data_IF_945193797197
#
_entry.id   IF_945193797197
#
_cell.length_a   1.000
_cell.length_b   1.000
_cell.length_c   1.000
_cell.angle_alpha   90.00
_cell.angle_beta   90.00
_cell.angle_gamma   90.00
#
_symmetry.space_group_name_H-M   'P 1'
#
loop_
_entity.id
_entity.type
_entity.pdbx_description
1 polymer ?
#
# COMPACT_ATOMS: atom_id res chain seq x y z
N UNK A 1 21.03 8.46 8.30
CA UNK A 1 19.98 9.75 8.39
C UNK A 1 20.65 10.57 9.39
N UNK A 2 20.48 10.35 10.45
CA UNK A 2 21.02 11.56 11.57
C UNK A 2 22.51 12.13 11.23
N UNK A 3 23.48 11.29 10.51
CA UNK A 3 24.74 11.72 10.13
C UNK A 3 25.01 12.51 8.81
N UNK A 4 24.12 12.19 7.89
CA UNK A 4 23.79 12.77 6.80
C UNK A 4 22.99 13.98 6.83
N UNK A 5 22.10 14.54 7.84
CA UNK A 5 21.50 15.42 8.17
C UNK A 5 22.63 16.44 8.64
N UNK A 6 22.84 15.98 9.78
CA UNK A 6 24.20 16.99 10.47
C UNK A 6 25.29 17.64 9.24
N UNK A 7 25.76 16.40 8.63
CA UNK A 7 26.65 17.06 7.66
C UNK A 7 26.40 17.84 6.62
N UNK A 8 24.90 17.83 6.44
CA UNK A 8 24.36 18.84 4.95
C UNK A 8 23.57 20.15 5.90
N UNK A 9 24.27 20.67 7.44
CA UNK A 9 23.79 21.43 7.74
C UNK A 9 22.12 21.51 7.79
N UNK A 10 21.46 20.42 8.55
CA UNK A 10 20.25 20.36 8.99
C UNK A 10 20.11 21.54 10.17
N UNK A 11 18.85 21.91 10.18
CA UNK A 11 18.95 22.81 11.71
C UNK A 11 18.85 21.86 12.96
N UNK A 12 18.49 22.50 14.06
CA UNK A 12 18.34 21.62 15.41
C UNK A 12 17.11 21.12 15.49
N UNK A 13 16.03 22.06 15.12
CA UNK A 13 14.68 20.68 15.69
C UNK A 13 14.51 19.69 14.35
N UNK A 14 14.61 19.76 13.15
CA UNK A 14 15.05 18.64 12.51
C UNK A 14 16.19 17.24 12.78
N UNK A 15 17.09 17.73 13.14
CA UNK A 15 17.92 16.72 13.85
C UNK A 15 17.76 16.50 15.48
N UNK A 16 16.76 17.01 15.92
CA UNK A 16 16.04 16.94 17.06
C UNK A 16 14.74 15.53 16.93
N UNK A 17 14.04 15.89 16.25
CA UNK A 17 13.19 14.77 15.48
C UNK A 17 13.52 13.54 15.09
N UNK A 18 14.92 13.75 14.06
CA UNK A 18 15.55 12.44 14.04
C UNK A 18 16.27 11.61 15.27
N UNK A 19 16.93 12.41 16.03
CA UNK A 19 17.13 12.22 17.25
C UNK A 19 15.78 11.38 18.15
N UNK A 20 14.98 12.02 18.25
CA UNK A 20 13.86 11.50 19.33
C UNK A 20 13.45 10.30 18.64
N UNK A 21 12.94 10.41 17.15
CA UNK A 21 12.04 9.21 16.54
C UNK A 21 13.05 8.16 16.64
N UNK A 22 14.33 8.03 16.57
CA UNK A 22 15.29 6.73 16.22
C UNK A 22 15.40 6.51 17.41
N UNK A 23 15.18 7.21 18.90
CA UNK A 23 15.45 6.77 20.06
C UNK A 23 14.23 5.75 20.75
N UNK A 24 13.23 6.65 20.21
CA UNK A 24 11.66 5.69 20.38
C UNK A 24 11.67 4.74 19.74
N UNK A 25 11.54 4.27 18.40
CA UNK A 25 11.80 3.35 17.49
C UNK A 25 12.43 2.22 18.07
N UNK A 26 14.11 2.64 18.83
CA UNK A 26 14.47 1.51 19.19
C UNK A 26 13.71 1.32 20.87
N UNK A 27 13.73 2.00 21.44
CA UNK A 27 13.12 1.89 22.64
C UNK A 27 11.57 0.97 22.55
N UNK A 28 10.74 1.08 21.44
CA UNK A 28 9.74 0.23 21.37
C UNK A 28 10.47 -1.33 21.05
N UNK A 29 11.31 -1.44 20.04
CA UNK A 29 11.99 -2.89 20.06
C UNK A 29 12.43 -3.51 20.87
N UNK A 30 13.12 -2.82 22.35
CA UNK A 30 13.49 -3.02 23.28
C UNK A 30 12.29 -3.53 24.14
N UNK A 31 11.50 -2.78 24.15
CA UNK A 31 10.18 -3.19 25.43
C UNK A 31 9.47 -4.56 24.59
N UNK A 32 9.34 -4.59 23.13
CA UNK A 32 9.13 -5.96 22.46
C UNK A 32 10.04 -7.05 22.66
N UNK A 33 10.92 -7.20 22.57
CA UNK A 33 12.12 -7.90 22.93
C UNK A 33 11.96 -8.52 24.44
N UNK A 34 11.48 -7.51 25.46
CA UNK A 34 11.37 -7.74 26.83
C UNK A 34 10.17 -8.22 27.69
N UNK A 35 9.49 -8.98 26.44
CA UNK A 35 8.01 -8.99 26.24
C UNK A 35 6.68 -7.93 26.76
N UNK A 36 7.81 -6.97 27.09
CA UNK A 36 6.56 -5.75 26.76
C UNK A 36 5.61 -4.86 25.89
N UNK A 37 5.05 -5.86 25.40
CA UNK A 37 4.05 -5.75 24.15
C UNK A 37 3.13 -4.22 24.21
N UNK A 38 3.06 -4.65 25.14
CA UNK A 38 1.69 -2.98 25.42
C UNK A 38 2.79 -1.95 25.38
N UNK A 39 4.08 -1.48 25.86
CA UNK A 39 4.58 -0.69 25.77
C UNK A 39 5.43 -0.44 24.77
N UNK A 40 5.73 -1.25 24.01
CA UNK A 40 5.99 -1.18 22.57
C UNK A 40 5.24 -0.10 21.65
N UNK A 41 3.83 -1.02 21.88
CA UNK A 41 2.44 -0.36 21.05
C UNK A 41 2.38 1.28 21.82
N UNK A 42 2.26 1.57 22.74
CA UNK A 42 1.72 2.87 23.23
C UNK A 42 3.39 3.87 22.80
N UNK A 43 4.33 3.07 22.87
CA UNK A 43 5.36 4.43 22.29
C UNK A 43 5.27 4.64 20.85
N UNK A 44 4.82 3.64 20.27
CA UNK A 44 4.56 3.95 18.62
C UNK A 44 3.81 4.58 18.60
N UNK A 45 2.53 4.14 19.17
CA UNK A 45 0.90 5.48 19.00
C UNK A 45 1.36 6.51 19.24
N UNK A 46 2.12 7.06 20.43
CA UNK A 46 2.79 8.51 20.91
C UNK A 46 3.54 8.78 19.67
N UNK A 47 4.24 8.23 18.61
CA UNK A 47 5.09 8.47 17.39
C UNK A 47 3.65 9.06 16.62
N UNK A 48 2.86 8.02 16.39
CA UNK A 48 1.78 8.79 15.44
C UNK A 48 1.17 9.71 15.59
N UNK A 49 0.82 9.58 17.03
CA UNK A 49 -0.32 11.35 17.48
C UNK A 49 0.94 12.74 17.73
N UNK A 50 1.86 12.58 17.40
CA UNK A 50 2.64 13.49 17.59
C UNK A 50 3.20 13.72 15.55
N UNK A 51 2.91 13.19 15.23
CA UNK A 51 2.70 13.45 13.67
C UNK A 51 1.49 14.02 13.75
N UNK A 52 0.08 13.80 14.20
CA UNK A 52 -1.04 14.41 14.29
C UNK A 52 -1.47 14.03 12.85
N UNK A 53 -2.70 14.85 12.34
CA UNK A 53 -3.58 14.88 11.06
C UNK A 53 -2.95 15.78 10.05
N UNK A 54 -1.60 15.83 9.67
CA UNK A 54 -1.21 16.57 9.07
C UNK A 54 -1.30 16.20 7.56
N UNK A 55 -2.40 16.74 6.59
CA UNK A 55 -2.41 15.93 5.02
C UNK A 55 -1.66 15.71 4.04
N UNK A 56 -0.18 15.79 4.72
CA UNK A 56 1.06 14.52 3.92
C UNK A 56 0.65 13.88 4.76
N UNK A 57 0.79 13.02 6.21
CA UNK A 57 0.58 11.52 6.73
C UNK A 57 -0.61 11.18 6.89
N UNK A 58 -1.63 11.91 6.76
CA UNK A 58 -3.19 11.43 6.54
C UNK A 58 -3.92 12.08 5.98
N UNK A 59 -4.62 11.58 4.81
CA UNK A 59 -5.61 11.97 4.17
C UNK A 59 -6.78 11.04 3.75
N UNK A 60 -7.97 11.36 2.96
CA UNK A 60 -8.81 9.98 2.24
C UNK A 60 -8.05 10.11 1.04
N UNK A 61 -8.11 8.76 0.18
CA UNK A 61 -7.38 7.91 -0.68
C UNK A 61 -7.06 8.95 -2.01
N UNK A 62 -8.14 9.36 -2.13
CA UNK A 62 -7.87 10.86 -3.20
C UNK A 62 -7.26 12.02 -2.76
N UNK A 63 -6.93 12.56 -2.03
CA UNK A 63 -6.37 13.27 -1.62
C UNK A 63 -4.95 13.03 -0.93
N UNK A 64 -4.62 11.81 -0.68
CA UNK A 64 -3.20 11.35 -0.01
C UNK A 64 -2.29 11.55 -1.08
N UNK A 65 -1.15 12.14 -0.54
CA UNK A 65 -0.05 12.22 -1.02
C UNK A 65 1.04 11.10 -1.49
N UNK A 66 0.31 9.87 -1.10
CA UNK A 66 0.98 8.40 -1.03
C UNK A 66 0.64 7.73 -2.39
N UNK A 67 -0.54 8.04 -3.19
CA UNK A 67 -0.66 8.21 -4.75
C UNK A 67 -0.19 9.03 -5.36
N UNK A 68 0.52 8.95 -6.74
CA UNK A 68 0.91 9.91 -7.66
C UNK A 68 -0.13 9.69 -8.79
N UNK A 69 0.40 11.30 -8.94
CA UNK A 69 -1.04 11.98 -9.92
C UNK A 69 -1.68 13.06 -9.74
N UNK A 70 -2.89 13.94 -10.17
CA UNK A 70 -3.85 14.39 -9.41
C UNK A 70 -4.38 14.56 -8.59
N UNK A 71 -4.26 14.78 -7.50
CA UNK A 71 -5.10 14.89 -5.97
C UNK A 71 -6.68 15.07 -6.62
N UNK A 72 -7.52 14.87 -5.55
CA UNK A 72 -8.96 14.56 -5.74
C UNK A 72 -9.47 13.96 -7.46
N UNK A 73 -8.72 13.55 -8.27
CA UNK A 73 -8.52 12.44 -8.87
C UNK A 73 -8.73 11.26 -8.75
N UNK A 74 -9.42 10.03 -9.00
CA UNK A 74 -9.91 8.89 -8.54
C UNK A 74 -8.32 7.96 -8.59
N UNK A 75 -7.74 7.03 -7.91
CA UNK A 75 -6.99 6.12 -7.29
C UNK A 75 -7.49 4.96 -7.90
N UNK A 76 -7.14 3.89 -9.10
CA UNK A 76 -6.81 2.67 -9.30
C UNK A 76 -6.61 2.16 -8.67
N UNK A 77 -7.32 0.97 -8.08
CA UNK A 77 -6.25 0.11 -7.02
C UNK A 77 -6.55 -1.62 -8.45
N UNK A 78 -5.78 -2.38 -7.62
CA UNK A 78 -5.61 -4.03 -8.23
C UNK A 78 -5.39 -5.19 -7.15
N UNK A 79 -6.51 -6.09 -7.07
CA UNK A 79 -6.06 -7.23 -5.91
C UNK A 79 -5.49 -8.17 -6.83
N UNK A 80 -4.80 -8.69 -6.32
CA UNK A 80 -3.92 -10.02 -6.80
C UNK A 80 -4.40 -11.82 -6.10
N UNK A 81 -4.33 -12.57 -6.73
CA UNK A 81 -4.49 -13.63 -5.98
C UNK A 81 -4.39 -14.94 -6.98
N UNK A 82 -3.49 -15.90 -6.04
CA UNK A 82 -3.02 -16.83 -6.79
C UNK A 82 -4.13 -17.96 -7.52
N UNK A 83 -3.65 -18.70 -8.11
CA UNK A 83 -4.77 -19.63 -8.70
C UNK A 83 -5.17 -19.68 -10.05
N UNK A 84 -5.24 -20.93 -10.58
CA UNK A 84 -5.22 -20.99 -12.18
C UNK A 84 -6.80 -20.69 -12.55
N UNK A 85 -6.94 -20.35 -13.94
CA UNK A 85 -7.76 -19.88 -14.48
C UNK A 85 -8.83 -20.71 -14.57
N UNK A 86 -9.00 -22.01 -14.53
CA UNK A 86 -9.99 -23.14 -14.25
C UNK A 86 -10.43 -22.57 -12.95
N UNK A 87 -10.05 -21.78 -11.78
CA UNK A 87 -11.23 -21.61 -10.53
C UNK A 87 -12.58 -20.77 -10.91
N UNK A 88 -12.23 -19.93 -12.02
CA UNK A 88 -13.52 -19.44 -12.53
C UNK A 88 -13.83 -18.05 -11.82
N UNK A 89 -12.50 -17.75 -10.97
CA UNK A 89 -12.76 -16.57 -9.95
C UNK A 89 -13.59 -15.46 -10.18
N UNK A 90 -14.74 -15.15 -9.25
CA UNK A 90 -15.95 -14.13 -9.13
C UNK A 90 -15.17 -12.72 -8.24
N UNK A 91 -15.57 -11.55 -8.11
CA UNK A 91 -15.48 -10.29 -7.57
C UNK A 91 -15.20 -10.73 -6.03
N UNK A 92 -16.16 -11.79 -5.61
CA UNK A 92 -16.52 -11.95 -3.75
C UNK A 92 -14.97 -12.82 -3.42
N UNK A 93 -14.63 -13.24 -4.81
CA UNK A 93 -13.00 -14.13 -3.97
C UNK A 93 -11.99 -13.29 -3.67
N UNK A 94 -12.35 -12.35 -4.34
CA UNK A 94 -10.54 -11.01 -4.31
C UNK A 94 -10.87 -10.35 -2.96
N UNK A 95 -12.59 -10.49 -2.74
CA UNK A 95 -12.31 -10.11 -1.36
C UNK A 95 -11.24 -9.93 -0.06
N UNK A 96 -11.43 -9.88 1.43
CA UNK A 96 -10.79 -10.00 2.29
C UNK A 96 -11.10 -11.37 2.77
N UNK A 97 -10.43 -12.33 3.81
CA UNK A 97 -10.85 -13.39 4.28
C UNK A 97 -12.79 -13.33 4.80
N UNK A 98 -13.69 -13.88 4.77
CA UNK A 98 -14.68 -13.58 5.80
C UNK A 98 -14.62 -14.38 7.27
N UNK A 99 -15.35 -13.87 7.99
CA UNK A 99 -15.24 -13.84 9.60
C UNK A 99 -14.59 -15.66 9.78
N UNK A 100 -15.66 -16.54 9.20
CA UNK A 100 -15.81 -17.69 9.42
C UNK A 100 -14.04 -18.46 8.85
N UNK A 101 -13.23 -17.87 8.05
CA UNK A 101 -12.08 -18.30 7.58
C UNK A 101 -10.62 -17.47 7.94
N UNK A 102 -11.01 -16.35 9.25
CA UNK A 102 -9.96 -15.55 9.67
C UNK A 102 -8.96 -16.12 10.45
N UNK A 103 -9.03 -17.79 10.32
CA UNK A 103 -8.09 -18.73 11.18
C UNK A 103 -7.25 -18.90 9.51
N UNK A 104 -7.24 -18.33 8.31
CA UNK A 104 -6.70 -19.04 7.07
C UNK A 104 -5.06 -17.70 7.24
N UNK A 105 -5.15 -16.00 8.06
CA UNK A 105 -4.66 -15.08 7.93
C UNK A 105 -3.43 -15.39 7.78
N UNK A 106 -2.54 -14.92 7.38
CA UNK A 106 -1.02 -15.22 7.22
C UNK A 106 -0.81 -13.69 8.32
N UNK A 107 0.95 -13.88 8.52
CA UNK A 107 1.67 -12.84 9.16
C UNK A 107 2.20 -12.14 8.01
N UNK A 108 1.92 -10.45 8.14
CA UNK A 108 2.40 -10.08 6.79
C UNK A 108 2.89 -8.53 7.75
N UNK A 109 3.56 -8.07 6.76
CA UNK A 109 3.92 -6.80 7.03
C UNK A 109 3.23 -5.57 7.97
N UNK A 110 2.49 -5.26 7.24
CA UNK A 110 1.19 -4.33 7.82
C UNK A 110 -0.35 -5.35 7.93
N UNK A 111 -0.49 -6.21 8.85
CA UNK A 111 -1.17 -6.86 9.10
C UNK A 111 -1.46 -6.44 11.20
N UNK A 112 -2.35 -6.95 11.85
CA UNK A 112 -2.94 -6.80 13.05
C UNK A 112 -2.99 -8.54 13.44
N UNK A 113 -2.36 -9.51 13.93
CA UNK A 113 -1.45 -10.81 14.15
C UNK A 113 -3.11 -11.04 14.78
N UNK A 114 -3.82 -12.69 13.69
CA UNK A 114 -5.15 -12.90 14.08
C UNK A 114 -6.03 -11.96 13.31
N UNK A 115 -5.82 -10.80 13.14
CA UNK A 115 -7.01 -10.52 11.94
C UNK A 115 -6.68 -9.98 10.62
N UNK A 116 -7.16 -10.84 9.43
CA UNK A 116 -7.44 -10.26 7.67
C UNK A 116 -7.13 -8.22 7.78
N UNK A 117 -6.33 -8.12 6.93
CA UNK A 117 -6.22 -6.77 6.27
C UNK A 117 -6.65 -6.94 4.92
N UNK A 118 -7.20 -5.88 4.06
CA UNK A 118 -7.39 -6.13 2.66
C UNK A 118 -5.95 -5.32 2.18
N UNK A 119 -5.58 -5.98 1.34
CA UNK A 119 -4.39 -5.01 0.43
C UNK A 119 -4.43 -5.17 -1.19
N UNK A 120 -4.31 -3.82 -1.46
CA UNK A 120 -4.18 -3.52 -2.82
C UNK A 120 -3.23 -3.16 -2.67
N UNK A 121 -2.67 -3.19 -4.49
CA UNK A 121 -1.24 -2.35 -5.36
C UNK A 121 -2.11 -1.29 -5.92
N UNK A 122 -1.40 -0.34 -6.35
CA UNK A 122 -1.75 0.69 -7.08
C UNK A 122 -1.94 0.49 -8.98
N UNK A 123 -1.19 -1.22 -8.89
CA UNK A 123 -0.70 -1.71 -10.55
C UNK A 123 -0.72 -3.52 -10.04
N UNK A 124 -1.21 -3.88 -11.39
CA UNK A 124 -1.34 -5.02 -11.52
C UNK A 124 0.69 -5.94 -11.27
N UNK A 125 1.54 -5.13 -11.41
CA UNK A 125 2.96 -5.43 -11.38
C UNK A 125 3.10 -5.06 -9.96
N UNK A 126 2.46 -4.13 -8.83
CA UNK A 126 2.75 -4.54 -7.96
C UNK A 126 1.98 -5.37 -6.75
N UNK A 127 0.72 -5.78 -7.09
CA UNK A 127 0.33 -7.17 -7.15
C UNK A 127 1.32 -8.66 -7.37
N UNK A 128 1.61 -8.42 -8.36
CA UNK A 128 2.69 -9.46 -8.90
C UNK A 128 3.53 -9.91 -8.19
N UNK A 129 4.31 -8.51 -7.60
CA UNK A 129 5.78 -8.89 -7.01
C UNK A 129 5.36 -9.57 -5.44
N UNK A 130 3.97 -8.48 -5.10
CA UNK A 130 3.60 -8.57 -3.52
C UNK A 130 3.18 -10.18 -3.37
N UNK A 131 2.71 -10.79 -3.92
CA UNK A 131 2.51 -12.42 -3.91
C UNK A 131 3.26 -13.10 -4.56
N UNK A 132 4.98 -12.15 -4.64
CA UNK A 132 5.98 -13.72 -4.95
C UNK A 132 5.91 -14.15 -6.32
N UNK A 133 5.66 -13.11 -7.53
CA UNK A 133 6.02 -13.46 -8.51
C UNK A 133 5.71 -14.72 -9.02
N UNK A 134 4.02 -14.80 -8.97
CA UNK A 134 3.70 -16.21 -9.31
C UNK A 134 3.96 -16.82 -10.94
N UNK A 135 3.61 -17.67 -11.60
CA UNK A 135 3.38 -17.84 -12.66
C UNK A 135 2.30 -17.10 -13.70
N UNK A 136 2.53 -16.65 -14.54
CA UNK A 136 1.12 -16.03 -15.24
C UNK A 136 -0.01 -16.68 -15.16
N UNK A 137 0.06 -18.23 -15.15
CA UNK A 137 -1.15 -18.78 -15.15
C UNK A 137 -2.05 -19.16 -13.88
N UNK A 138 -0.91 -18.79 -12.86
CA UNK A 138 -1.29 -18.33 -11.42
C UNK A 138 -2.01 -17.42 -11.26
N UNK A 139 -1.74 -16.18 -12.08
CA UNK A 139 -1.72 -14.56 -11.17
C UNK A 139 -3.14 -14.24 -11.81
N UNK A 140 -4.45 -14.00 -11.34
CA UNK A 140 -5.38 -13.19 -11.23
C UNK A 140 -5.42 -12.23 -10.80
N UNK A 141 -6.14 -11.12 -11.25
CA UNK A 141 -6.41 -9.39 -10.61
C UNK A 141 -8.25 -9.24 -11.16
N UNK A 142 -8.17 -8.36 -10.19
CA UNK A 142 -9.56 -7.85 -10.36
C UNK A 142 -8.89 -5.73 -10.37
N UNK A 143 -9.77 -5.36 -10.70
CA UNK A 143 -9.93 -3.74 -10.79
C UNK A 143 -10.50 -3.54 -9.47
N UNK A 144 -10.56 -2.65 -8.46
CA UNK A 144 -10.31 -1.91 -7.35
C UNK A 144 -10.68 -0.40 -7.59
N UNK A 145 -11.98 -0.04 -7.10
CA UNK A 145 -12.04 1.71 -6.64
C UNK A 145 -12.34 1.45 -5.17
N UNK A 146 -11.99 2.55 -4.79
CA UNK A 146 -12.83 2.83 -3.11
C UNK A 146 -13.60 3.92 -3.21
N UNK A 147 -14.48 4.11 -2.48
CA UNK A 147 -15.84 5.36 -1.90
C UNK A 147 -15.31 6.60 -1.55
N UNK A 148 -13.73 6.93 -1.32
CA UNK A 148 -13.24 7.97 -0.79
C UNK A 148 -13.62 8.54 0.43
N UNK A 149 -14.25 6.91 1.44
CA UNK A 149 -14.04 7.40 2.97
C UNK A 149 -13.56 6.65 3.69
N UNK A 150 -12.15 6.05 2.97
CA UNK A 150 -11.63 6.07 3.92
C UNK A 150 -10.10 6.87 4.06
N UNK A 151 -9.37 6.70 5.51
CA UNK A 151 -8.54 7.90 5.45
C UNK A 151 -6.96 7.06 5.68
N UNK A 152 -6.61 7.53 5.21
CA UNK A 152 -5.54 6.65 4.77
C UNK A 152 -3.44 7.13 5.46
N UNK A 153 -2.77 6.43 6.58
CA UNK A 153 -1.81 6.88 7.08
C UNK A 153 -0.76 6.17 5.62
N UNK A 154 0.02 7.38 5.53
CA UNK A 154 0.83 7.74 4.18
C UNK A 154 2.18 7.32 4.72
N UNK A 155 2.67 5.98 4.67
CA UNK A 155 4.47 5.44 4.66
C UNK A 155 4.59 5.19 3.47
N UNK A 156 4.58 5.63 2.12
CA UNK A 156 4.97 5.65 1.06
C UNK A 156 5.36 7.20 0.77
N UNK A 157 6.32 7.35 1.51
CA UNK A 157 7.55 8.33 1.68
C UNK A 157 8.79 8.14 0.91
N UNK A 158 9.16 9.09 0.34
CA UNK A 158 10.83 9.27 -0.46
C UNK A 158 11.61 10.50 0.28
N UNK A 159 12.44 10.30 -0.48
CA UNK A 159 13.92 11.00 -0.28
C UNK A 159 13.92 12.06 -1.47
N UNK A 160 12.99 11.21 -2.50
CA UNK A 160 12.65 12.27 -3.94
C UNK A 160 11.85 12.65 -3.93
N UNK A 161 10.63 12.76 -2.70
CA UNK A 161 9.20 13.89 -2.84
C UNK A 161 10.01 14.93 -2.81
N UNK A 162 10.56 16.04 -3.01
CA UNK A 162 10.31 17.60 -3.17
C UNK A 162 9.71 18.20 -3.29
N UNK A 163 8.49 17.52 -4.23
CA UNK A 163 7.97 18.48 -4.63
C UNK A 163 6.62 18.55 -3.35
N UNK A 164 6.09 17.42 -2.83
CA UNK A 164 5.45 17.08 -2.03
C UNK A 164 6.00 18.25 -0.58
N UNK A 165 6.87 19.53 -0.49
CA UNK A 165 7.61 19.60 0.94
C UNK A 165 7.33 21.13 0.43
N UNK A 166 6.11 21.23 -0.84
CA UNK A 166 5.86 22.92 -0.34
C UNK A 166 6.48 23.49 0.15
N UNK A 167 7.79 24.06 -0.51
CA UNK A 167 8.60 25.49 -0.41
C UNK A 167 9.32 25.12 0.71
N UNK A 168 9.42 23.67 1.22
CA UNK A 168 10.41 23.50 2.74
C UNK A 168 9.73 24.50 3.86
N UNK A 169 8.19 24.31 3.95
CA UNK A 169 7.45 24.91 4.97
C UNK A 169 7.85 23.83 6.31
N UNK A 170 8.13 24.43 7.43
CA UNK A 170 9.14 23.78 8.48
C UNK A 170 8.05 22.72 8.93
N UNK A 171 6.82 23.00 9.50
CA UNK A 171 5.82 21.82 9.57
C UNK A 171 5.73 20.44 8.47
N UNK A 172 6.05 21.28 7.62
CA UNK A 172 5.51 20.26 6.46
C UNK A 172 6.95 19.18 5.98
N UNK A 173 8.22 19.50 6.43
CA UNK A 173 9.63 18.98 6.37
C UNK A 173 9.61 18.24 7.84
N UNK A 174 9.15 19.00 9.22
CA UNK A 174 9.20 17.69 9.90
C UNK A 174 8.38 16.62 10.16
N UNK A 175 6.90 17.08 9.31
CA UNK A 175 6.31 15.89 9.24
C UNK A 175 6.80 15.00 8.65
N UNK A 176 7.86 15.52 7.40
CA UNK A 176 7.86 14.28 6.47
C UNK A 176 8.72 13.76 7.39
N UNK A 177 10.27 14.35 7.95
CA UNK A 177 11.23 13.77 8.55
C UNK A 177 10.71 12.29 9.66
N UNK A 178 9.40 12.61 10.23
CA UNK A 178 8.86 11.55 11.27
C UNK A 178 8.37 10.74 10.56
N UNK A 179 7.68 11.02 9.56
CA UNK A 179 7.28 10.05 8.14
C UNK A 179 8.25 9.03 7.82
N UNK A 180 9.42 9.69 7.79
CA UNK A 180 10.29 8.98 6.70
C UNK A 180 11.34 8.01 7.62
N UNK A 181 11.25 8.76 9.10
CA UNK A 181 11.88 7.82 10.02
C UNK A 181 11.10 6.31 10.46
N UNK A 182 9.95 6.72 10.51
CA UNK A 182 8.66 5.13 10.63
C UNK A 182 8.71 4.61 9.00
N UNK A 183 8.43 5.07 8.32
CA UNK A 183 9.08 4.52 6.82
C UNK A 183 10.50 3.62 6.54
N UNK A 184 11.73 4.09 7.40
CA UNK A 184 12.59 3.26 7.47
C UNK A 184 12.75 2.00 8.63
N UNK A 185 11.89 2.53 9.47
CA UNK A 185 11.95 1.00 10.57
C UNK A 185 10.52 0.00 10.57
N UNK A 186 9.87 0.63 8.73
CA UNK A 186 9.03 -0.56 8.69
C UNK A 186 9.50 -0.97 7.28
N UNK A 187 10.51 -0.81 6.53
CA UNK A 187 11.11 -1.46 5.26
C UNK A 187 11.79 -2.31 5.27
N UNK A 188 11.82 -3.11 6.15
CA UNK A 188 12.64 -4.76 6.05
C UNK A 188 12.26 -5.51 4.99
N UNK A 189 13.26 -6.28 4.44
CA UNK A 189 12.84 -7.56 3.54
C UNK A 189 13.27 -8.68 4.20
N UNK A 190 12.79 -9.84 4.30
CA UNK A 190 12.80 -11.33 4.58
C UNK A 190 13.43 -12.12 3.70
N UNK A 191 14.73 -12.69 3.75
CA UNK A 191 15.46 -13.36 3.26
C UNK A 191 15.14 -14.78 3.58
N UNK A 192 14.47 -15.43 4.51
CA UNK A 192 14.30 -16.40 5.03
C UNK A 192 12.71 -17.10 4.74
N UNK A 193 12.54 -17.53 3.69
CA UNK A 193 10.98 -18.16 3.61
C UNK A 193 11.02 -19.07 4.67
N UNK A 194 9.04 -19.35 4.77
CA UNK A 194 8.70 -19.83 6.19
C UNK A 194 8.61 -19.64 7.93
N UNK A 195 9.33 -18.54 8.01
CA UNK A 195 9.30 -18.26 9.34
C UNK A 195 7.70 -18.29 9.82
N UNK A 196 7.50 -18.44 10.76
CA UNK A 196 6.66 -18.04 11.83
C UNK A 196 6.49 -16.53 12.39
N UNK A 197 7.21 -16.42 12.86
CA UNK A 197 7.90 -15.38 13.44
C UNK A 197 8.62 -14.56 12.71
N UNK A 198 8.08 -13.00 12.67
CA UNK A 198 9.07 -12.14 11.79
C UNK A 198 9.48 -10.97 12.62
N UNK A 199 10.41 -11.20 13.16
CA UNK A 199 10.95 -10.01 13.85
C UNK A 199 10.87 -8.26 13.00
N UNK A 200 11.25 -8.44 12.19
CA UNK A 200 10.83 -7.41 11.07
C UNK A 200 9.81 -6.79 10.46
N UNK A 201 8.26 -7.80 11.30
CA UNK A 201 7.61 -7.08 11.37
C UNK A 201 7.21 -6.63 12.80
N UNK A 202 7.93 -6.39 13.76
CA UNK A 202 7.37 -5.85 15.32
C UNK A 202 6.81 -4.35 14.91
N UNK A 203 7.72 -3.42 14.41
CA UNK A 203 7.47 -1.82 13.87
C UNK A 203 6.22 -1.75 13.33
N UNK A 204 6.22 -2.38 12.24
CA UNK A 204 4.75 -2.20 11.35
C UNK A 204 3.79 -2.79 11.34
N UNK A 205 3.47 -3.92 12.28
CA UNK A 205 2.05 -4.23 13.35
C UNK A 205 1.73 -3.42 14.26
N UNK A 206 2.94 -2.60 14.93
CA UNK A 206 2.80 -1.54 16.15
C UNK A 206 2.03 -0.23 15.30
N UNK A 207 2.63 0.04 13.88
CA UNK A 207 2.04 0.92 13.41
C UNK A 207 0.31 0.53 13.44
N UNK A 208 0.25 -0.47 12.42
CA UNK A 208 -1.14 -0.76 12.13
C UNK A 208 -2.27 -0.75 13.10
N UNK A 209 -1.65 -1.26 14.39
CA UNK A 209 -3.08 -1.06 15.78
C UNK A 209 -2.67 0.14 16.52
N UNK A 210 -1.88 0.90 16.14
CA UNK A 210 -1.61 2.39 16.37
C UNK A 210 -2.23 3.58 15.34
N UNK A 211 -2.72 2.82 14.00
CA UNK A 211 -3.35 3.77 13.28
C UNK A 211 -4.74 3.59 13.37
N UNK A 212 -4.94 1.79 13.37
CA UNK A 212 -6.28 1.68 14.26
C UNK A 212 -7.47 2.32 15.29
N UNK A 213 -6.27 2.38 15.72
CA UNK A 213 -6.60 3.29 17.61
C UNK A 213 -7.34 4.80 17.31
N UNK A 214 -6.35 5.21 16.56
CA UNK A 214 -6.33 7.11 15.66
C UNK A 214 -7.84 7.09 15.21
N UNK A 215 -8.16 6.09 14.37
CA UNK A 215 -9.53 5.82 13.93
C UNK A 215 -9.21 6.27 12.45
N UNK A 216 -7.84 5.58 11.84
CA UNK A 216 -7.30 5.69 10.38
C UNK A 216 -8.66 4.53 9.60
N UNK A 217 -8.42 4.15 8.21
CA UNK A 217 -8.46 2.92 7.87
C UNK A 217 -7.90 2.07 7.31
N UNK A 218 -6.19 2.45 6.78
CA UNK A 218 -5.23 1.99 6.21
C UNK A 218 -3.82 2.79 6.14
N UNK A 219 -3.22 1.99 5.60
CA UNK A 219 -1.75 2.26 5.48
C UNK A 219 -1.37 1.88 4.11
N UNK A 220 -0.70 3.31 3.09
CA UNK A 220 -0.25 2.97 2.00
C UNK A 220 1.45 3.19 2.56
N UNK A 221 1.95 2.32 1.46
CA UNK A 221 3.50 2.00 1.74
C UNK A 221 4.16 1.58 0.43
N UNK A 222 5.41 1.59 -0.08
CA UNK A 222 6.30 1.28 -1.46
C UNK A 222 6.45 -0.20 -0.98
N UNK A 223 5.81 -0.98 -1.92
CA UNK A 223 6.80 -2.32 -2.10
C UNK A 223 8.55 -2.35 -1.24
N UNK A 224 8.71 -3.22 -1.13
CA UNK A 224 9.83 -3.37 -0.75
C UNK A 224 10.92 -4.44 -1.37
N UNK A 225 10.02 -4.91 -2.59
CA UNK A 225 10.10 -6.55 -3.67
C UNK A 225 10.55 -5.85 -4.59
N UNK A 226 10.28 -4.54 -5.27
CA UNK A 226 10.91 -3.89 -6.29
C UNK A 226 12.35 -3.76 -6.29
N UNK A 227 13.23 -3.53 -7.33
CA UNK A 227 15.09 -3.62 -7.20
C UNK A 227 15.01 -1.98 -6.91
N UNK A 228 14.44 -0.60 -6.86
CA UNK A 228 14.74 0.46 -6.65
C UNK A 228 13.44 0.99 -5.88
N UNK A 229 13.03 1.66 -4.73
CA UNK A 229 12.00 2.47 -4.61
C UNK A 229 11.86 3.90 -5.18
N UNK A 230 12.84 4.46 -5.61
CA UNK A 230 13.37 5.33 -6.49
C UNK A 230 12.19 5.90 -7.91
N UNK A 231 11.60 4.09 -8.49
CA UNK A 231 11.09 4.00 -9.47
C UNK A 231 9.71 3.64 -9.31
N UNK A 232 9.24 2.97 -8.15
CA UNK A 232 8.59 2.16 -7.99
C UNK A 232 7.05 2.98 -7.46
N UNK A 233 7.08 4.15 -8.27
CA UNK A 233 5.67 4.68 -8.35
C UNK A 233 4.31 3.90 -8.76
N UNK A 234 4.95 2.66 -9.42
CA UNK A 234 3.31 2.07 -10.00
C UNK A 234 3.66 0.22 -8.89
N UNK A 235 4.47 0.48 -7.53
CA UNK A 235 4.41 -0.40 -6.43
C UNK A 235 4.00 -0.09 -5.09
N UNK A 236 2.78 1.08 -5.02
CA UNK A 236 2.46 1.27 -4.00
C UNK A 236 1.55 0.84 -3.53
N UNK A 237 1.26 -0.39 -2.34
CA UNK A 237 0.39 -0.56 -1.67
C UNK A 237 -0.55 0.06 -0.80
N UNK A 238 -1.65 -0.37 -0.27
CA UNK A 238 -2.45 0.21 0.69
C UNK A 238 -3.19 -0.92 1.66
N UNK A 239 -2.94 -1.37 2.90
CA UNK A 239 -3.40 -1.84 3.49
C UNK A 239 -4.41 -1.32 4.49
N UNK A 240 -5.69 -2.17 3.85
CA UNK A 240 -6.83 -1.57 4.95
C UNK A 240 -7.42 -2.84 5.96
N UNK A 241 -7.91 -1.94 6.88
CA UNK A 241 -7.91 -2.38 7.96
C UNK A 241 -9.61 -2.98 7.87
N UNK A 242 -9.54 -4.91 8.48
CA UNK A 242 -11.31 -5.57 8.19
C UNK A 242 -11.25 -5.58 9.82
N UNK A 243 -12.56 -4.97 10.30
CA UNK A 243 -13.52 -5.08 11.21
C UNK A 243 -14.99 -5.80 11.22
N UNK A 244 -14.59 -6.56 11.52
CA UNK A 244 -15.82 -7.60 11.55
C UNK A 244 -16.98 -7.09 12.72
N UNK A 245 -17.89 -6.74 12.48
CA UNK A 245 -18.94 -6.57 13.59
C UNK A 245 -19.63 -7.85 13.32
N UNK A 246 -20.78 -7.61 13.01
CA UNK A 246 -21.93 -8.95 13.02
C UNK A 246 -22.03 -10.02 12.14
N UNK A 247 -21.44 -9.80 10.99
CA UNK A 247 -21.60 -10.17 9.13
C UNK A 247 -20.04 -10.95 9.01
N UNK A 248 -20.30 -11.60 8.02
CA UNK A 248 -19.11 -13.05 7.61
C UNK A 248 -18.47 -11.50 6.59
N UNK A 249 -18.17 -10.56 6.66
CA UNK A 249 -17.90 -9.70 5.82
C UNK A 249 -17.39 -8.39 6.35
N UNK A 250 -16.33 -7.49 6.55
CA UNK A 250 -16.48 -6.16 7.22
C UNK A 250 -16.89 -4.93 6.19
N UNK A 251 -17.67 -4.37 6.71
CA UNK A 251 -18.66 -3.19 6.14
C UNK A 251 -17.37 -2.15 5.44
N UNK A 252 -16.58 -2.74 5.74
CA UNK A 252 -15.75 -2.07 4.06
C UNK A 252 -15.79 -2.44 2.82
N UNK A 253 -16.78 -3.72 2.86
CA UNK A 253 -17.19 -4.13 1.30
C UNK A 253 -18.02 -3.33 0.85
N UNK A 254 -18.67 -2.35 1.41
CA UNK A 254 -20.14 -1.79 0.94
C UNK A 254 -19.20 -0.11 0.14
N UNK A 255 -18.01 -0.07 0.32
CA UNK A 255 -16.80 1.09 0.27
C UNK A 255 -16.15 0.56 -1.15
N UNK A 256 -16.32 -0.44 -1.79
CA UNK A 256 -15.78 -1.09 -2.80
C UNK A 256 -16.40 -1.35 -3.88
N UNK A 257 -16.43 -0.87 -5.24
CA UNK A 257 -16.27 -1.39 -6.51
C UNK A 257 -14.81 -2.12 -7.34
N UNK A 258 -15.84 -2.99 -7.31
CA UNK A 258 -14.90 -4.42 -7.82
C UNK A 258 -15.30 -4.96 -9.06
N UNK A 259 -14.54 -5.08 -10.53
CA UNK A 259 -14.89 -5.91 -11.22
C UNK A 259 -14.43 -7.72 -11.32
N UNK A 260 -15.18 -8.56 -11.89
CA UNK A 260 -14.66 -9.65 -12.41
C UNK A 260 -12.85 -9.87 -12.20
N UNK A 261 -12.13 -11.19 -11.59
CA UNK A 261 -10.41 -10.91 -11.93
C UNK A 261 -10.54 -11.59 -13.16
N UNK A 262 -9.73 -11.29 -14.27
CA UNK A 262 -8.96 -11.79 -15.46
C UNK A 262 -7.49 -12.01 -14.88
N UNK A 263 -7.42 -13.72 -14.89
CA UNK A 263 -6.02 -14.07 -15.41
C UNK A 263 -5.22 -13.54 -16.02
N UNK A 264 -3.96 -13.25 -15.86
CA UNK A 264 -2.57 -12.51 -16.91
C UNK A 264 -2.59 -13.51 -18.12
N UNK A 265 -2.63 -14.96 -17.87
CA UNK A 265 -2.20 -15.79 -19.12
C UNK A 265 -3.25 -15.56 -19.98
N UNK A 266 -4.45 -15.60 -19.71
CA UNK A 266 -5.44 -15.02 -20.76
C UNK A 266 -5.22 -14.38 -21.04
N UNK A 267 -5.22 -12.72 -20.17
CA UNK A 267 -4.94 -11.75 -21.63
C UNK A 267 -3.68 -11.64 -22.37
N UNK A 268 -3.09 -12.42 -22.02
CA UNK A 268 -1.50 -12.50 -23.15
C UNK A 268 -2.19 -13.36 -24.39
N UNK A 269 -3.53 -14.17 -24.32
CA UNK A 269 -3.42 -14.90 -25.32
C UNK A 269 -4.57 -14.30 -26.11
N UNK A 270 -4.92 -12.82 -25.78
CA UNK A 270 -6.40 -12.11 -26.81
C UNK A 270 -5.89 -11.69 -27.52
N UNK A 271 -6.10 -11.57 -28.66
CA UNK A 271 -5.75 -10.73 -29.95
C UNK A 271 -5.87 -9.57 -29.35
N UNK A 272 -5.35 -8.28 -30.58
CA UNK A 272 -4.89 -7.13 -30.14
C UNK A 272 -6.22 -6.49 -30.45
N UNK A 273 -6.85 -6.71 -31.78
CA UNK A 273 -8.22 -6.28 -31.73
C UNK A 273 -8.93 -6.36 -30.11
N UNK A 274 -9.00 -7.39 -29.28
CA UNK A 274 -9.85 -7.48 -28.31
C UNK A 274 -9.48 -6.90 -27.00
N UNK A 275 -7.98 -6.05 -26.93
CA UNK A 275 -7.05 -5.90 -26.06
C UNK A 275 -7.42 -3.83 -26.08
N UNK A 276 -8.06 -3.91 -27.36
CA UNK A 276 -8.56 -2.60 -27.43
C UNK A 276 -9.27 -1.80 -26.88
N UNK A 277 -10.00 -1.53 -26.07
CA UNK A 277 -10.89 -0.78 -25.67
C UNK A 277 -10.18 1.08 -25.19
N UNK A 278 -11.23 1.57 -25.68
CA UNK A 278 -10.82 3.49 -24.77
C UNK A 278 -11.04 3.50 -23.31
N UNK A 279 -10.23 3.17 -22.70
CA UNK A 279 -9.99 3.43 -21.33
C UNK A 279 -10.23 5.00 -21.36
N UNK A 280 -11.65 5.44 -21.07
CA UNK A 280 -11.71 7.16 -21.12
C UNK A 280 -10.83 7.41 -19.84
N UNK A 281 -10.60 6.41 -18.69
CA UNK A 281 -9.86 7.52 -17.42
C UNK A 281 -8.44 7.33 -17.49
N UNK A 282 -7.29 8.17 -17.69
CA UNK A 282 -6.05 7.30 -17.58
C UNK A 282 -5.66 7.16 -16.22
N UNK A 283 -5.16 5.75 -16.59
CA UNK A 283 -4.36 5.28 -14.80
C UNK A 283 -3.66 6.33 -14.00
N UNK A 284 -4.08 6.72 -12.92
CA UNK A 284 -3.13 8.10 -12.26
C UNK A 284 -1.99 7.48 -11.92
N UNK A 285 -1.33 6.18 -11.75
CA UNK A 285 -0.45 5.95 -11.33
C UNK A 285 0.99 6.00 -12.39
N UNK A 286 0.22 6.45 -13.51
CA UNK A 286 1.23 7.06 -14.56
C UNK A 286 1.33 8.13 -15.14
N UNK A 287 -0.03 8.57 -15.15
CA UNK A 287 -0.80 10.70 -15.37
C UNK A 287 -0.47 11.14 -13.79
N UNK A 288 0.98 11.36 -14.12
CA UNK A 288 2.01 12.41 -12.89
C UNK A 288 3.28 12.94 -13.88
N UNK A 289 4.26 14.09 -13.15
CA UNK A 289 4.78 13.97 -13.36
C UNK A 289 6.31 13.43 -13.90
N UNK A 290 6.49 12.23 -12.41
CA UNK A 290 7.26 11.61 -11.94
C UNK A 290 7.42 10.85 -13.20
N UNK A 291 9.27 10.12 -12.96
CA UNK A 291 9.50 8.71 -13.69
C UNK A 291 8.70 7.66 -12.93
N UNK A 292 8.02 6.87 -12.99
CA UNK A 292 6.82 5.96 -13.11
C UNK A 292 8.01 4.53 -14.02
N UNK A 293 8.87 3.35 -13.52
CA UNK A 293 9.46 2.95 -13.80
C UNK A 293 9.82 1.30 -12.99
N UNK A 294 10.01 0.33 -14.00
CA UNK A 294 10.64 -1.21 -13.25
C UNK A 294 12.20 -0.92 -13.55
N UNK A 295 12.94 -1.60 -12.42
CA UNK A 295 13.99 -1.65 -12.42
C UNK A 295 14.70 -0.77 -11.54
N UNK A 296 16.14 -0.69 -11.48
CA UNK A 296 16.67 0.04 -10.92
C UNK A 296 17.89 0.93 -11.81
N UNK A 297 19.10 1.56 -10.96
CA UNK A 297 19.73 2.80 -11.68
C UNK A 297 20.41 2.06 -12.65
N UNK A 298 20.79 1.09 -12.70
CA UNK A 298 21.53 0.09 -13.82
C UNK A 298 21.20 -0.26 -15.02
N UNK A 299 19.38 -0.88 -14.75
CA UNK A 299 18.24 -1.26 -15.42
C UNK A 299 17.08 -0.86 -15.04
N UNK A 300 16.53 0.43 -16.08
CA UNK A 300 15.15 0.39 -16.12
C UNK A 300 13.91 0.64 -17.61
N UNK A 301 12.89 0.05 -17.09
CA UNK A 301 12.00 0.51 -18.24
C UNK A 301 10.90 1.02 -17.70
N UNK A 302 10.65 2.30 -18.77
CA UNK A 302 9.14 2.88 -18.08
C UNK A 302 7.87 2.04 -18.39
N UNK A 303 6.77 2.05 -17.01
CA UNK A 303 6.11 1.20 -16.81
C UNK A 303 4.82 1.29 -17.54
N UNK A 304 4.70 2.17 -18.44
CA UNK A 304 4.15 2.48 -20.24
C UNK A 304 4.49 1.71 -20.73
N UNK A 305 5.20 0.91 -20.73
CA UNK A 305 6.11 0.16 -21.95
C UNK A 305 6.02 -1.17 -21.34
N UNK A 306 5.17 -1.68 -20.53
CA UNK A 306 5.23 -3.17 -20.24
C UNK A 306 3.51 -3.77 -20.29
N UNK A 307 3.46 -4.87 -20.46
CA UNK A 307 2.80 -5.64 -20.54
C UNK A 307 1.68 -5.64 -19.14
N UNK A 308 1.98 -5.39 -18.03
CA UNK A 308 1.50 -5.39 -17.05
C UNK A 308 0.62 -3.71 -17.28
N UNK A 309 1.36 -2.72 -17.69
CA UNK A 309 0.47 -1.34 -17.79
C UNK A 309 -0.53 -1.64 -18.91
N UNK A 310 -0.40 -2.52 -19.90
CA UNK A 310 -1.52 -2.83 -20.95
C UNK A 310 -2.66 -3.41 -20.05
N UNK A 311 -2.45 -4.08 -19.49
CA UNK A 311 -3.34 -5.09 -18.57
C UNK A 311 -4.01 -4.68 -17.66
N UNK A 312 -3.43 -3.82 -16.86
CA UNK A 312 -4.29 -2.25 -16.04
C UNK A 312 -5.17 -1.52 -16.91
N UNK A 313 -4.81 -1.55 -17.86
CA UNK A 313 -5.55 -0.82 -19.07
C UNK A 313 -6.92 -1.80 -19.45
N UNK A 314 -6.81 -2.26 -19.76
CA UNK A 314 -7.66 -3.52 -20.19
C UNK A 314 -8.58 -3.65 -18.82
N UNK A 315 -8.04 -3.92 -18.14
CA UNK A 315 -8.49 -4.10 -16.39
C UNK A 315 -10.06 -3.05 -16.90
N UNK A 316 -9.66 -1.98 -16.21
CA UNK A 316 -10.38 -0.71 -15.97
C UNK A 316 -10.84 -0.14 -17.42
N UNK A 317 -10.60 -0.64 -18.71
CA UNK A 317 -11.48 -0.54 -19.73
C UNK A 317 -12.89 -1.35 -20.27
N UNK A 318 -12.72 -2.28 -19.52
CA UNK A 318 -13.53 -3.40 -20.00
C UNK A 318 -14.55 -3.21 -19.01
N UNK A 319 -14.56 -3.04 -17.91
CA UNK A 319 -15.41 -2.81 -16.75
C UNK A 319 -16.25 -1.50 -16.84
N UNK A 320 -17.80 -1.43 -16.63
CA UNK A 320 -18.64 -0.16 -16.78
C UNK A 320 -18.68 0.35 -15.50
N UNK A 321 -17.87 0.70 -14.90
CA UNK A 321 -17.72 0.78 -13.43
C UNK A 321 -18.85 2.16 -13.19
N UNK A 322 -18.75 2.67 -13.88
CA UNK A 322 -20.13 3.84 -13.40
C UNK A 322 -21.49 3.06 -13.50
N UNK A 323 -21.64 2.47 -14.12
CA UNK A 323 -22.90 1.32 -14.12
C UNK A 323 -23.20 0.27 -12.91
N UNK A 324 -21.90 0.15 -12.21
CA UNK A 324 -21.87 -0.59 -11.06
C UNK A 324 -22.01 -0.03 -9.65
N UNK A 325 -22.80 -0.50 -8.73
CA UNK A 325 -23.54 -0.01 -7.86
C UNK A 325 -22.04 -0.07 -6.64
N UNK A 326 -22.17 0.62 -5.77
CA UNK A 326 -20.65 0.43 -4.87
C UNK A 326 -21.38 -0.66 -3.54
N UNK A 327 -20.59 -1.57 -3.18
CA UNK A 327 -20.65 -2.63 -2.49
C UNK A 327 -20.30 -3.85 -3.71
N UNK A 328 -19.52 -4.94 -2.93
CA UNK A 328 -19.13 -6.19 -3.51
C UNK A 328 -20.25 -7.15 -3.12
N UNK A 329 -20.96 -8.13 -4.08
CA UNK A 329 -22.01 -8.94 -3.45
C UNK A 329 -21.31 -9.77 -3.34
N UNK A 330 -22.19 -10.44 -2.00
CA UNK A 330 -21.29 -11.38 -1.55
C UNK A 330 -22.32 -12.80 -1.47
N UNK A 331 -23.36 -13.34 -1.80
CA UNK A 331 -23.92 -13.99 -1.70
C UNK A 331 -23.92 -14.87 -3.21
#
# INVERSE_FOLDING_TARGET
MLKRAQRSGADEESTEIITRYKQKILEALSNYNKADIAQCYTIIEGLIKDIGHNPLAVDTVKQSSAFPGKLGSEVQFFRGRIGNPSCSYVAKDMLHLPKSRRVKTGNYRFSIPGNPSFYLANSSYGCWIEIGFPSYIEFNVAPVVLDETQKVFNLAVSVRDFDSMNEFENDRVHCWLKLLMLKIATSYRINEDKRTFKSEYIISQAVMISCKRMGYDGVAYFSRRVSDEAFALCAINLALFVDYDDGEYSPLIKHIKMDRPLNYFVFKQLCQSLKYGECNSSLRTVNNPYITNIGDYSKQYPYRETEFFEFDKFLFASWKKDESPWGVPVE
#
